data_IF_856909703563
#
_entry.id   IF_856909703563
#
_cell.length_a   1.000
_cell.length_b   1.000
_cell.length_c   1.000
_cell.angle_alpha   90.00
_cell.angle_beta   90.00
_cell.angle_gamma   90.00
#
_symmetry.space_group_name_H-M   'P 1'
#
loop_
_entity.id
_entity.type
_entity.pdbx_description
1 polymer ?
#
# COMPACT_ATOMS: atom_id res chain seq x y z
N UNK A 1 -3.46 -12.32 -2.14
CA UNK A 1 -2.50 -12.10 -1.36
C UNK A 1 -2.01 -13.02 -0.36
N UNK A 2 -1.03 -13.76 0.13
CA UNK A 2 -0.86 -14.50 1.04
C UNK A 2 -0.41 -13.83 2.16
N UNK A 3 -1.27 -14.25 3.40
CA UNK A 3 -0.11 -13.61 4.13
C UNK A 3 0.70 -14.43 5.62
N UNK A 4 1.61 -14.24 5.45
CA UNK A 4 2.44 -14.89 6.00
C UNK A 4 3.04 -14.72 7.75
N UNK A 5 2.13 -15.41 8.81
CA UNK A 5 2.43 -15.08 9.48
C UNK A 5 3.82 -15.38 10.26
N UNK A 6 4.65 -15.00 10.70
CA UNK A 6 5.59 -15.67 11.26
C UNK A 6 5.53 -15.35 12.60
N UNK A 7 5.45 -16.34 13.70
CA UNK A 7 5.49 -15.82 15.38
C UNK A 7 7.10 -16.10 15.45
N UNK A 8 7.31 -14.72 16.53
CA UNK A 8 9.20 -14.72 16.53
C UNK A 8 9.18 -14.17 17.87
N UNK A 9 8.13 -14.67 18.66
CA UNK A 9 8.16 -14.42 19.90
C UNK A 9 8.12 -13.21 20.50
N UNK A 10 9.18 -12.72 21.02
CA UNK A 10 9.35 -11.14 21.55
C UNK A 10 9.37 -10.42 20.14
N UNK A 11 9.80 -10.46 19.33
CA UNK A 11 9.36 -9.62 18.27
C UNK A 11 8.03 -9.28 17.66
N UNK A 12 6.95 -10.24 17.72
CA UNK A 12 5.96 -10.41 17.40
C UNK A 12 5.04 -8.85 18.40
N UNK A 13 5.97 -9.44 19.93
CA UNK A 13 5.20 -8.70 21.02
C UNK A 13 5.39 -7.46 20.87
N UNK A 14 6.54 -7.20 20.93
CA UNK A 14 7.23 -6.08 20.44
C UNK A 14 6.78 -4.75 19.57
N UNK A 15 6.20 -5.90 18.41
CA UNK A 15 5.82 -4.89 16.81
C UNK A 15 4.70 -4.67 17.58
N UNK A 16 3.52 -5.58 18.10
CA UNK A 16 2.24 -5.53 18.50
C UNK A 16 2.17 -4.17 19.44
N UNK A 17 3.23 -3.89 20.39
CA UNK A 17 3.09 -2.88 21.46
C UNK A 17 3.46 -1.84 20.85
N UNK A 18 4.26 -1.82 19.09
CA UNK A 18 4.32 -0.88 18.90
C UNK A 18 3.14 0.03 18.06
N UNK A 19 2.74 -0.75 17.24
CA UNK A 19 1.93 0.13 16.12
C UNK A 19 1.03 -0.70 15.68
N UNK A 20 0.87 -2.27 16.11
CA UNK A 20 0.04 -3.26 15.07
C UNK A 20 0.26 -3.31 13.71
N UNK A 21 1.80 -3.11 12.92
CA UNK A 21 1.70 -3.48 11.84
C UNK A 21 2.28 -2.33 11.20
N UNK A 22 2.55 -2.35 9.92
CA UNK A 22 3.01 -1.44 8.96
C UNK A 22 2.02 -0.79 8.47
N UNK A 23 2.32 0.86 8.27
CA UNK A 23 1.70 1.86 7.61
C UNK A 23 1.72 2.16 6.06
N UNK A 24 2.04 2.00 5.20
CA UNK A 24 2.56 2.67 3.96
C UNK A 24 1.87 4.72 3.98
N UNK A 25 3.15 5.10 3.98
CA UNK A 25 2.74 6.39 3.79
C UNK A 25 2.27 6.99 2.00
N UNK A 26 1.42 7.47 1.87
CA UNK A 26 0.89 7.85 0.32
C UNK A 26 0.80 8.78 0.15
N UNK A 27 0.88 9.68 -1.18
CA UNK A 27 0.59 10.81 -1.61
C UNK A 27 -0.65 11.00 -2.60
N UNK A 28 -1.39 11.96 -3.00
CA UNK A 28 -2.37 11.81 -4.08
C UNK A 28 -2.35 13.13 -4.84
N UNK A 29 -1.57 13.28 -5.84
CA UNK A 29 -1.42 14.62 -6.78
C UNK A 29 -2.17 14.58 -8.10
N UNK A 30 -2.96 15.52 -8.23
CA UNK A 30 -3.48 15.70 -9.56
C UNK A 30 -3.20 17.08 -10.71
N UNK A 31 -3.52 15.69 -11.97
CA UNK A 31 -3.12 16.30 -13.39
C UNK A 31 -4.66 16.83 -13.77
N UNK A 32 -4.28 17.58 -15.15
CA UNK A 32 -5.67 17.79 -15.84
C UNK A 32 -6.73 16.05 -16.18
N UNK A 33 -5.73 15.08 -16.38
CA UNK A 33 -6.83 14.39 -16.61
C UNK A 33 -6.67 13.23 -15.75
N UNK A 34 -5.43 13.06 -14.70
CA UNK A 34 -5.46 11.98 -14.16
C UNK A 34 -5.01 12.23 -12.26
N UNK A 35 -6.03 11.30 -11.76
CA UNK A 35 -5.16 11.43 -9.97
C UNK A 35 -3.79 10.15 -10.21
N UNK A 36 -2.62 10.79 -9.64
CA UNK A 36 -1.73 10.00 -9.42
C UNK A 36 -1.43 9.42 -7.90
N UNK A 37 -1.62 8.53 -7.48
CA UNK A 37 -1.37 7.97 -5.81
C UNK A 37 0.11 7.25 -6.04
N UNK A 38 0.52 7.96 -5.06
CA UNK A 38 2.47 6.95 -4.85
C UNK A 38 1.94 6.66 -3.60
N UNK A 39 2.67 5.53 -3.19
CA UNK A 39 2.57 4.69 -2.16
C UNK A 39 3.98 4.44 -1.78
N UNK A 40 4.67 5.31 -0.71
CA UNK A 40 5.90 4.06 -0.25
C UNK A 40 6.28 2.54 0.10
N UNK A 41 6.38 1.71 -0.49
CA UNK A 41 6.39 1.01 0.14
C UNK A 41 7.52 -0.15 -0.37
N UNK A 42 8.48 0.64 0.36
CA UNK A 42 10.31 0.03 0.45
C UNK A 42 9.90 -1.50 0.80
N UNK A 43 10.69 -2.39 0.35
CA UNK A 43 11.11 -3.41 1.10
C UNK A 43 9.67 -4.94 1.07
N UNK A 44 9.01 -4.07 -0.11
CA UNK A 44 7.56 -5.13 -0.02
C UNK A 44 8.22 -5.92 -1.80
N UNK A 45 7.52 -7.11 -1.03
CA UNK A 45 7.78 -7.55 -2.96
C UNK A 45 6.26 -7.65 -3.48
N UNK A 46 6.48 -7.03 -4.90
CA UNK A 46 5.48 -6.66 -5.75
C UNK A 46 4.42 -8.44 -5.52
N UNK A 47 4.76 -9.33 -5.54
CA UNK A 47 3.67 -10.28 -5.55
C UNK A 47 2.98 -10.21 -4.09
N UNK A 48 3.38 -10.02 -3.33
CA UNK A 48 3.03 -9.68 -1.96
C UNK A 48 1.95 -8.41 -1.91
N UNK A 49 1.51 -7.66 -2.73
CA UNK A 49 0.83 -6.54 -2.55
C UNK A 49 -0.15 -6.87 -3.74
N UNK A 50 -1.71 -6.48 -2.18
CA UNK A 50 -3.02 -6.71 -3.33
C UNK A 50 -3.67 -4.81 -3.09
N UNK A 51 -4.09 -4.56 -4.95
CA UNK A 51 -4.14 -3.43 -4.58
C UNK A 51 -5.61 -3.58 -5.91
N UNK A 52 -6.66 -3.15 -4.89
CA UNK A 52 -8.09 -2.51 -5.53
C UNK A 52 -8.77 -1.77 -5.93
N UNK A 53 -8.74 -1.49 -7.19
CA UNK A 53 -9.65 -0.20 -7.49
C UNK A 53 -10.94 0.21 -7.53
N UNK A 54 -11.14 1.00 -7.13
CA UNK A 54 -13.04 1.41 -7.27
C UNK A 54 -13.07 2.40 -8.06
N UNK A 55 -13.86 3.44 -8.20
CA UNK A 55 -14.35 4.55 -8.57
C UNK A 55 -14.10 5.59 -8.04
N UNK A 56 -13.80 5.46 -6.18
CA UNK A 56 -14.04 6.42 -5.32
C UNK A 56 -12.98 5.78 -4.25
N UNK A 57 -12.26 5.01 -4.29
CA UNK A 57 -11.01 4.69 -3.38
C UNK A 57 -9.92 3.68 -3.82
N UNK A 58 -8.88 3.55 -3.21
CA UNK A 58 -8.41 2.08 -3.56
C UNK A 58 -7.73 1.90 -2.56
N UNK A 59 -7.59 0.22 -2.48
CA UNK A 59 -7.70 -0.74 -1.18
C UNK A 59 -6.50 -1.40 -0.99
N UNK A 60 -5.50 -0.79 -0.63
CA UNK A 60 -4.13 -1.35 -0.21
C UNK A 60 -4.35 -2.86 0.81
N UNK A 61 -3.53 -4.10 0.35
CA UNK A 61 -3.35 -5.33 1.27
C UNK A 61 -2.39 -5.72 1.38
N UNK A 62 -1.54 -6.16 2.69
CA UNK A 62 -0.30 -7.21 2.01
C UNK A 62 0.23 -7.19 3.17
N UNK A 63 1.43 -7.89 3.22
CA UNK A 63 2.32 -7.71 4.36
C UNK A 63 3.51 -7.33 4.21
N UNK A 64 4.31 -6.66 4.58
CA UNK A 64 6.07 -6.14 5.35
C UNK A 64 6.64 -7.34 6.06
N UNK A 65 7.27 -7.99 5.72
CA UNK A 65 7.63 -9.41 6.12
C UNK A 65 9.37 -9.02 6.48
N UNK A 66 9.37 -9.31 7.33
CA UNK A 66 10.69 -9.46 7.75
C UNK A 66 12.08 -9.78 7.41
N UNK A 67 13.00 -9.35 6.60
CA UNK A 67 14.02 -10.38 6.22
C UNK A 67 14.73 -11.39 7.26
N UNK A 68 14.19 -12.26 7.04
CA UNK A 68 14.65 -13.32 7.76
C UNK A 68 16.02 -14.29 7.98
N UNK A 69 16.97 -14.06 7.54
CA UNK A 69 17.85 -14.92 6.81
C UNK A 69 18.68 -15.79 8.30
N UNK A 70 19.02 -15.19 8.99
CA UNK A 70 19.07 -15.56 10.27
C UNK A 70 18.21 -15.70 11.42
N UNK A 71 19.24 -16.52 12.58
CA UNK A 71 18.42 -17.05 14.39
C UNK A 71 18.92 -16.24 14.85
N UNK A 72 17.89 -15.53 15.24
CA UNK A 72 17.94 -13.91 16.12
C UNK A 72 17.95 -14.68 17.37
N UNK A 73 19.26 -14.33 18.24
CA UNK A 73 18.98 -14.71 19.87
C UNK A 73 18.46 -13.38 20.60
N UNK A 74 18.85 -12.46 20.06
CA UNK A 74 18.67 -10.90 20.96
C UNK A 74 18.45 -10.19 20.09
N UNK A 75 17.65 -9.30 20.44
CA UNK A 75 17.10 -7.60 19.86
C UNK A 75 17.70 -6.67 20.58
N UNK A 76 18.60 -6.00 19.59
CA UNK A 76 19.08 -4.75 20.80
C UNK A 76 18.73 -3.57 20.74
N UNK A 77 17.77 -3.55 18.52
CA UNK A 77 17.32 -2.00 18.72
C UNK A 77 16.05 -2.71 17.84
N UNK A 78 15.14 -1.83 17.48
CA UNK A 78 13.93 -2.20 16.62
C UNK A 78 13.27 -0.64 16.47
N UNK A 79 13.52 -0.42 15.23
CA UNK A 79 13.01 0.65 14.74
C UNK A 79 11.88 1.21 13.43
N UNK A 80 12.22 -0.35 12.47
CA UNK A 80 11.85 -0.53 10.85
C UNK A 80 10.26 -1.22 11.57
N UNK A 81 9.29 -0.82 11.41
CA UNK A 81 8.06 -1.30 11.38
C UNK A 81 7.64 -2.58 9.88
N UNK A 82 7.25 -3.79 10.53
CA UNK A 82 7.08 -5.06 9.42
C UNK A 82 5.45 -4.80 9.95
N UNK A 83 4.90 -5.77 9.17
CA UNK A 83 3.57 -6.50 9.76
C UNK A 83 2.59 -6.31 8.43
N UNK A 84 1.74 -6.49 9.09
CA UNK A 84 0.01 -6.82 7.83
C UNK A 84 -0.06 -5.56 8.00
N UNK A 85 -0.54 -5.03 6.76
CA UNK A 85 -1.44 -3.48 6.37
C UNK A 85 -2.56 -3.77 5.86
N UNK A 86 -3.30 -2.54 5.52
CA UNK A 86 -4.88 -2.46 5.06
C UNK A 86 -4.89 -1.14 5.16
N UNK A 87 -4.73 -0.45 3.96
CA UNK A 87 -5.09 0.68 3.91
C UNK A 87 -6.32 1.41 2.72
N UNK A 88 -7.30 1.96 3.20
CA UNK A 88 -8.38 2.25 2.14
C UNK A 88 -8.20 3.77 2.19
N UNK A 89 -7.81 3.96 0.74
CA UNK A 89 -7.87 5.69 0.20
C UNK A 89 -8.55 6.46 -0.42
N UNK A 90 -9.50 7.27 0.34
CA UNK A 90 -10.43 7.97 -0.28
C UNK A 90 -9.62 8.43 -1.39
N UNK A 91 -10.50 8.59 -2.59
CA UNK A 91 -9.98 9.36 -3.21
C UNK A 91 -11.14 11.14 -3.60
N UNK A 92 -10.58 11.75 -3.77
CA UNK A 92 -11.29 13.27 -4.18
C UNK A 92 -11.95 13.27 -5.15
N UNK A 93 -11.57 12.39 -6.57
CA UNK A 93 -12.56 12.87 -7.43
C UNK A 93 -12.80 11.43 -8.06
N UNK A 94 -14.07 10.91 -8.61
CA UNK A 94 -14.27 9.40 -9.30
C UNK A 94 -13.28 9.06 -10.15
N UNK A 95 -12.66 8.15 -10.56
CA UNK A 95 -11.91 7.67 -11.88
C UNK A 95 -12.59 6.28 -12.10
N UNK A 96 -11.82 6.13 -13.52
CA UNK A 96 -12.19 5.09 -14.11
C UNK A 96 -10.66 3.72 -13.53
N UNK A 97 -11.06 2.51 -13.32
CA UNK A 97 -10.58 1.88 -12.90
C UNK A 97 -9.84 1.29 -13.54
N UNK A 98 -10.46 1.09 -14.95
CA UNK A 98 -9.85 0.58 -15.94
C UNK A 98 -9.18 1.05 -16.87
N UNK A 99 -8.88 2.11 -16.88
CA UNK A 99 -7.71 3.07 -17.53
C UNK A 99 -6.11 3.16 -16.60
N UNK A 100 -6.42 2.45 -15.30
CA UNK A 100 -5.45 2.37 -14.23
C UNK A 100 -4.31 1.95 -14.82
N UNK A 101 -2.85 2.47 -14.06
CA UNK A 101 -1.70 1.61 -14.49
C UNK A 101 -1.03 1.87 -13.66
N UNK A 102 -0.16 1.04 -13.12
CA UNK A 102 0.57 0.63 -12.22
C UNK A 102 1.87 0.48 -11.84
N UNK A 103 3.34 0.98 -11.35
CA UNK A 103 4.35 0.44 -11.89
C UNK A 103 4.69 0.79 -10.52
N UNK A 104 5.80 -0.84 -10.47
CA UNK A 104 6.44 -0.28 -8.83
C UNK A 104 8.18 -0.51 -9.26
N UNK A 105 8.93 0.79 -8.34
CA UNK A 105 9.71 0.70 -8.64
C UNK A 105 10.40 1.83 -7.69
N UNK A 106 11.80 1.19 -7.60
CA UNK A 106 13.05 1.66 -6.31
C UNK A 106 11.75 1.76 -4.64
N UNK A 107 10.96 0.76 -4.61
CA UNK A 107 10.22 1.06 -3.31
C UNK A 107 9.05 1.71 -2.95
N UNK A 108 8.65 2.56 -4.36
CA UNK A 108 7.35 2.92 -4.49
C UNK A 108 6.72 2.59 -5.14
N UNK A 109 5.15 2.35 -5.43
CA UNK A 109 4.08 2.12 -6.15
C UNK A 109 3.11 3.14 -6.56
N UNK A 110 3.42 3.48 -7.92
CA UNK A 110 2.45 4.61 -8.56
C UNK A 110 1.65 3.92 -9.43
N UNK A 111 0.52 5.06 -8.83
CA UNK A 111 -0.83 4.44 -9.29
C UNK A 111 -1.50 5.69 -10.20
N UNK A 112 -1.48 5.39 -11.40
CA UNK A 112 -2.30 6.48 -12.51
C UNK A 112 -3.81 6.11 -12.57
N UNK A 113 -4.62 6.83 -11.95
CA UNK A 113 -6.02 6.86 -12.20
C UNK A 113 -7.02 7.66 -13.15
N UNK A 114 -7.00 7.91 -14.30
CA UNK A 114 -7.53 8.43 -15.20
C UNK A 114 -9.46 9.28 -14.40
N UNK A 115 -9.42 10.09 -14.66
CA UNK A 115 -10.91 10.81 -14.31
C UNK A 115 -11.61 9.93 -14.85
N UNK A 116 -12.91 10.05 -14.44
CA UNK A 116 -14.09 9.54 -14.63
C UNK A 116 -14.45 10.52 -15.46
N UNK A 117 -15.10 9.96 -17.00
CA UNK A 117 -15.33 10.77 -17.95
C UNK A 117 -16.80 11.77 -17.57
N UNK A 118 -16.64 12.90 -17.79
CA UNK A 118 -17.86 13.85 -17.78
C UNK A 118 -19.22 12.95 -18.70
N UNK A 119 -20.03 13.22 -18.31
CA UNK A 119 -21.26 12.53 -18.99
C UNK A 119 -21.33 13.96 -19.60
N UNK A 120 -21.33 14.15 -20.77
CA UNK A 120 -22.17 15.65 -21.04
C UNK A 120 -23.39 15.89 -21.67
N UNK A 121 -23.92 14.40 -21.10
CA UNK A 121 -25.16 15.58 -20.98
C UNK A 121 -25.90 15.38 -20.01
N UNK A 122 -25.61 16.20 -20.20
CA UNK A 122 -26.00 16.53 -19.72
C UNK A 122 -26.10 17.43 -19.54
N UNK A 123 -25.18 17.26 -19.81
CA UNK A 123 -25.47 17.77 -20.06
C UNK A 123 -25.02 18.21 -19.91
N UNK A 124 -25.03 18.15 -19.98
CA UNK A 124 -25.16 18.26 -19.65
C UNK A 124 -24.85 18.53 -19.92
#
# INVERSE_FOLDING_TARGET
MKMVRRSLGRYEIFHIQRNFGWRPSWDIYETEDDLILLVEMAGIKPEDVEINLGKDRVQLRGNRCRPAEHEVTRVHHMEIDFGPYHQIIALPERVDPKGASLTYREGFVLIRLPKEAKTTSSGS
#
